data_IF_292139894553
#
_entry.id   IF_292139894553
#
_cell.length_a   1.000
_cell.length_b   1.000
_cell.length_c   1.000
_cell.angle_alpha   90.00
_cell.angle_beta   90.00
_cell.angle_gamma   90.00
#
_symmetry.space_group_name_H-M   'P 1'
#
loop_
_entity.id
_entity.type
_entity.pdbx_description
1 polymer ?
#
# COMPACT_ATOMS: atom_id res chain seq x y z
N UNK A 1 36.88 -8.11 -8.82
CA UNK A 1 35.43 -7.92 -8.26
C UNK A 1 35.86 -8.66 -6.45
N UNK A 2 36.32 -8.28 -5.65
CA UNK A 2 35.97 -8.64 -4.33
C UNK A 2 34.50 -8.57 -3.73
N UNK A 3 33.85 -9.78 -4.05
CA UNK A 3 32.09 -9.74 -3.06
C UNK A 3 32.51 -9.16 -1.60
N UNK A 4 31.46 -8.40 -1.44
CA UNK A 4 31.38 -7.47 0.05
C UNK A 4 30.76 -8.53 1.10
N UNK A 5 31.71 -9.58 1.78
CA UNK A 5 31.65 -10.34 2.44
C UNK A 5 31.07 -9.60 3.85
N UNK A 6 29.22 -9.79 4.13
CA UNK A 6 29.00 -9.65 5.49
C UNK A 6 28.68 -8.04 5.69
N UNK A 7 28.16 -7.48 5.10
CA UNK A 7 26.84 -6.90 6.08
C UNK A 7 25.80 -7.73 6.40
N UNK A 8 25.51 -7.81 7.79
CA UNK A 8 24.45 -7.78 7.81
C UNK A 8 22.83 -7.43 7.45
N UNK A 9 22.07 -7.87 6.76
CA UNK A 9 20.94 -7.24 6.14
C UNK A 9 20.43 -6.64 7.64
N UNK A 10 20.41 -5.17 7.57
CA UNK A 10 19.85 -4.56 8.44
C UNK A 10 18.13 -4.70 8.58
N UNK A 11 17.43 -5.17 7.62
CA UNK A 11 16.18 -5.38 7.79
C UNK A 11 15.66 -6.26 6.92
N UNK A 12 14.42 -6.66 7.15
CA UNK A 12 14.30 -8.18 6.27
C UNK A 12 13.30 -7.37 5.25
N UNK A 13 13.91 -7.72 4.09
CA UNK A 13 13.01 -6.77 2.70
C UNK A 13 11.89 -7.67 2.12
N UNK A 14 11.11 -7.24 1.31
CA UNK A 14 10.10 -8.21 0.45
C UNK A 14 10.66 -9.07 -0.39
N UNK A 15 11.64 -8.67 -0.95
CA UNK A 15 11.93 -9.87 -2.01
C UNK A 15 12.67 -10.93 -1.94
N UNK A 16 13.57 -10.95 -0.40
CA UNK A 16 13.42 -11.54 0.29
C UNK A 16 12.84 -12.62 0.79
N UNK A 17 11.66 -12.26 1.17
CA UNK A 17 10.83 -12.78 2.03
C UNK A 17 9.76 -13.66 1.17
N UNK A 18 10.06 -12.83 0.00
CA UNK A 18 8.99 -13.82 -1.18
C UNK A 18 9.97 -14.81 -1.74
N UNK A 19 11.30 -14.92 -1.68
CA UNK A 19 11.88 -15.77 -2.03
C UNK A 19 12.15 -17.04 -0.82
N UNK A 20 12.16 -16.49 0.19
CA UNK A 20 12.03 -17.51 1.59
C UNK A 20 10.72 -18.39 1.49
N UNK A 21 9.48 -17.62 0.76
CA UNK A 21 8.18 -18.14 0.65
C UNK A 21 8.18 -18.79 -0.45
N UNK A 22 8.17 -18.77 -1.24
CA UNK A 22 8.06 -19.34 -3.00
C UNK A 22 9.16 -20.19 -3.59
N UNK A 23 10.48 -20.30 -2.95
CA UNK A 23 11.56 -20.66 -3.57
C UNK A 23 12.25 -19.90 -4.95
N UNK A 24 11.88 -18.68 -5.07
CA UNK A 24 12.38 -18.40 -6.11
C UNK A 24 11.89 -16.69 -6.58
N UNK A 25 12.14 -15.96 -6.99
CA UNK A 25 12.09 -14.75 -7.69
C UNK A 25 10.42 -14.15 -7.46
N UNK A 26 9.65 -13.86 -7.16
CA UNK A 26 8.36 -13.51 -7.30
C UNK A 26 8.30 -11.84 -7.73
N UNK A 27 7.57 -11.59 -8.63
CA UNK A 27 6.98 -9.96 -9.13
C UNK A 27 5.69 -9.74 -8.87
N UNK A 28 5.28 -8.39 -8.51
CA UNK A 28 4.19 -8.11 -8.72
C UNK A 28 3.75 -7.53 -10.17
N UNK A 29 2.49 -7.45 -10.06
CA UNK A 29 1.54 -6.90 -11.27
C UNK A 29 0.53 -6.60 -10.96
N UNK A 30 0.76 -5.14 -10.94
CA UNK A 30 -0.21 -4.27 -10.62
C UNK A 30 -1.51 -4.05 -11.18
N UNK A 31 -2.56 -4.11 -10.90
CA UNK A 31 -3.99 -4.05 -11.77
C UNK A 31 -4.61 -2.80 -11.64
N UNK A 32 -5.27 -2.24 -12.26
CA UNK A 32 -6.87 -1.43 -11.95
C UNK A 32 -8.14 -2.62 -12.06
N UNK A 33 -8.41 -2.40 -10.34
CA UNK A 33 -9.44 -3.49 -10.55
C UNK A 33 -10.80 -2.52 -10.53
N UNK A 34 -10.51 -1.16 -10.91
CA UNK A 34 -11.86 -0.25 -11.37
C UNK A 34 -12.92 -0.08 -10.23
N UNK A 35 -12.18 -0.28 -9.18
CA UNK A 35 -12.88 0.20 -7.87
C UNK A 35 -13.07 2.11 -7.51
N UNK A 36 -13.77 2.35 -6.89
CA UNK A 36 -13.80 3.54 -5.91
C UNK A 36 -13.47 3.79 -4.67
N UNK A 37 -13.86 5.02 -4.04
CA UNK A 37 -13.31 5.44 -2.48
C UNK A 37 -14.48 5.65 -1.96
N UNK A 38 -14.95 5.16 -0.79
CA UNK A 38 -16.16 6.13 -0.07
C UNK A 38 -15.72 7.46 0.43
N UNK A 39 -14.27 8.02 0.10
CA UNK A 39 -13.60 9.03 0.48
C UNK A 39 -14.24 10.05 -0.74
N UNK A 40 -14.49 9.44 -1.87
CA UNK A 40 -14.53 10.17 -2.69
C UNK A 40 -15.77 10.33 -3.91
N UNK A 41 -16.11 9.07 -3.63
CA UNK A 41 -17.65 9.30 -4.17
C UNK A 41 -19.35 9.87 -3.55
N UNK A 42 -18.61 10.56 -2.05
CA UNK A 42 -19.89 11.43 -1.40
C UNK A 42 -20.71 10.28 -0.89
N UNK A 43 -20.42 9.09 -0.76
CA UNK A 43 -20.60 8.24 0.82
C UNK A 43 -19.64 8.73 2.03
N UNK A 44 -18.13 9.16 2.38
CA UNK A 44 -18.18 9.82 3.13
C UNK A 44 -17.68 11.28 2.92
N UNK A 45 -17.25 11.38 1.89
CA UNK A 45 -16.37 12.93 0.91
C UNK A 45 -16.58 12.87 -0.59
N UNK A 46 -16.42 13.88 -1.10
CA UNK A 46 -16.38 14.10 -2.17
C UNK A 46 -14.46 14.43 -2.61
N UNK A 47 -14.01 14.50 -1.56
CA UNK A 47 -12.64 15.26 -1.92
C UNK A 47 -11.52 14.46 -1.72
N UNK A 48 -11.78 13.20 -1.50
CA UNK A 48 -10.30 12.64 -0.98
C UNK A 48 -9.56 13.08 -0.28
N UNK A 49 -8.13 11.92 -0.12
CA UNK A 49 -7.38 12.65 1.23
C UNK A 49 -6.86 13.47 0.21
N UNK A 50 -6.18 14.38 0.95
CA UNK A 50 -5.44 15.83 0.42
C UNK A 50 -3.99 15.57 -0.55
N UNK A 51 -3.23 14.55 -0.41
CA UNK A 51 -2.39 14.03 -1.17
C UNK A 51 -2.96 12.90 -2.44
N UNK A 52 -3.84 12.65 -2.76
CA UNK A 52 -4.48 11.32 -3.60
C UNK A 52 -4.72 12.10 -4.93
N UNK A 53 -4.27 11.49 -5.60
CA UNK A 53 -3.93 12.30 -7.36
C UNK A 53 -6.00 11.45 -7.67
N UNK A 54 -6.42 11.81 -8.72
CA UNK A 54 -7.74 11.38 -9.40
C UNK A 54 -7.61 9.73 -9.86
N UNK A 55 -6.22 9.39 -10.03
CA UNK A 55 -6.13 7.89 -10.68
C UNK A 55 -5.63 7.09 -9.12
N UNK A 56 -6.10 7.62 -7.69
CA UNK A 56 -5.68 6.73 -6.29
C UNK A 56 -5.00 6.20 -5.83
N UNK A 57 -3.86 6.78 -6.87
CA UNK A 57 -2.01 6.17 -6.25
C UNK A 57 -2.08 5.10 -7.80
N UNK A 58 -2.79 5.18 -9.16
CA UNK A 58 -2.71 4.43 -9.81
C UNK A 58 -2.20 4.52 -11.41
N UNK A 59 -1.28 5.99 -11.16
CA UNK A 59 -0.81 6.62 -12.48
C UNK A 59 -0.09 5.78 -13.02
N UNK A 60 0.85 5.13 -12.35
CA UNK A 60 1.60 3.94 -13.10
C UNK A 60 1.25 2.83 -13.21
N UNK A 61 -0.27 2.16 -13.38
CA UNK A 61 -0.62 0.96 -13.78
C UNK A 61 -0.84 1.34 -15.49
N UNK A 62 -0.03 0.20 -16.18
CA UNK A 62 -0.14 -0.16 -17.34
C UNK A 62 -1.63 -0.69 -17.88
N UNK A 63 -2.26 0.07 -19.19
CA UNK A 63 -3.44 -0.59 -19.49
C UNK A 63 -5.02 -0.56 -18.50
N UNK A 64 -4.41 0.59 -17.37
CA UNK A 64 -5.90 0.44 -16.36
C UNK A 64 -7.04 0.79 -17.04
N UNK A 65 -7.01 1.38 -18.31
CA UNK A 65 -8.28 1.69 -19.01
C UNK A 65 -9.24 -0.10 -19.52
N UNK A 66 -8.44 -1.11 -19.37
CA UNK A 66 -8.50 -2.50 -19.68
C UNK A 66 -9.33 -3.13 -18.83
N UNK A 67 -10.11 -3.95 -18.93
CA UNK A 67 -10.48 -5.18 -18.05
C UNK A 67 -9.56 -5.91 -16.89
N UNK A 68 -9.54 -6.38 -15.89
CA UNK A 68 -8.68 -7.05 -15.51
C UNK A 68 -7.75 -8.02 -15.94
N UNK A 69 -8.26 -9.13 -16.47
CA UNK A 69 -7.99 -10.13 -17.23
C UNK A 69 -6.91 -9.20 -18.65
N UNK A 70 -7.19 -8.92 -19.23
CA UNK A 70 -6.64 -7.76 -20.28
C UNK A 70 -5.20 -7.41 -19.73
N UNK A 71 -5.29 -7.03 -18.39
CA UNK A 71 -4.53 -6.38 -17.94
C UNK A 71 -2.99 -7.07 -17.43
N UNK A 72 -3.29 -8.35 -17.13
CA UNK A 72 -3.00 -9.48 -16.29
C UNK A 72 -2.02 -10.03 -17.62
N UNK A 73 -3.26 -10.50 -18.63
CA UNK A 73 -2.58 -10.82 -19.93
C UNK A 73 -1.01 -9.96 -21.05
N UNK A 74 -1.91 -8.93 -20.43
CA UNK A 74 -0.47 -7.77 -21.26
C UNK A 74 0.20 -7.89 -20.91
N UNK A 75 0.47 -8.05 -19.20
CA UNK A 75 1.87 -8.11 -18.43
C UNK A 75 2.51 -9.70 -18.67
N UNK A 76 1.95 -10.52 -18.95
CA UNK A 76 2.33 -11.73 -18.97
C UNK A 76 3.04 -12.15 -20.61
N UNK A 77 2.52 -10.95 -21.83
CA UNK A 77 2.81 -10.63 -23.08
C UNK A 77 4.32 -9.95 -22.92
N UNK A 78 4.95 -9.14 -22.04
CA UNK A 78 5.77 -8.50 -21.88
C UNK A 78 7.04 -9.27 -21.96
N UNK A 79 7.96 -8.15 -21.78
CA UNK A 79 9.38 -8.80 -21.13
C UNK A 79 9.49 -8.80 -19.81
N UNK A 80 9.12 -8.32 -18.77
CA UNK A 80 8.92 -7.97 -17.39
C UNK A 80 8.56 -9.33 -16.98
N UNK A 81 7.60 -10.30 -17.92
CA UNK A 81 6.98 -11.43 -17.18
C UNK A 81 8.01 -12.49 -17.16
N UNK A 82 8.96 -12.42 -18.32
CA UNK A 82 10.61 -13.24 -18.60
C UNK A 82 11.56 -13.11 -17.32
N UNK A 83 11.49 -12.36 -16.13
CA UNK A 83 12.30 -11.84 -14.81
C UNK A 83 11.56 -12.97 -13.87
N UNK A 84 10.40 -13.32 -14.22
CA UNK A 84 10.23 -14.90 -12.92
C UNK A 84 9.20 -15.44 -13.26
N UNK A 85 8.94 -16.53 -12.53
CA UNK A 85 8.11 -17.64 -13.31
C UNK A 85 7.11 -17.20 -12.06
N UNK A 86 6.86 -17.15 -11.08
CA UNK A 86 5.95 -16.78 -10.22
C UNK A 86 5.50 -15.19 -9.72
N UNK A 87 4.41 -15.38 -9.57
CA UNK A 87 3.74 -13.31 -9.61
C UNK A 87 2.67 -13.51 -8.36
N UNK A 88 2.34 -12.18 -7.98
CA UNK A 88 1.55 -11.84 -7.03
C UNK A 88 0.71 -11.02 -7.77
N UNK A 89 -0.80 -10.72 -8.09
CA UNK A 89 -1.37 -9.96 -8.55
C UNK A 89 -1.90 -9.02 -7.72
N UNK A 90 -1.82 -7.46 -7.43
CA UNK A 90 -1.87 -6.71 -6.54
C UNK A 90 -2.86 -5.95 -7.25
N UNK A 91 -4.01 -5.40 -7.04
CA UNK A 91 -4.78 -4.48 -6.77
C UNK A 91 -4.16 -3.14 -6.15
N UNK A 92 -3.90 -2.41 -6.70
CA UNK A 92 -3.41 -1.28 -6.12
C UNK A 92 -4.14 0.28 -5.75
N UNK A 93 -4.56 0.79 -6.70
CA UNK A 93 -5.41 1.58 -6.40
C UNK A 93 -6.63 1.64 -5.90
N UNK A 94 -7.55 3.15 -5.26
CA UNK A 94 -8.85 3.18 -4.59
C UNK A 94 -8.70 2.32 -3.39
N UNK A 95 -9.80 1.96 -3.20
CA UNK A 95 -10.33 1.45 -2.03
C UNK A 95 -11.04 -0.40 -2.70
N UNK A 96 -9.79 -1.47 -2.81
CA UNK A 96 -10.55 -2.63 -3.58
C UNK A 96 -11.33 -3.42 -2.96
N UNK A 97 -12.09 -3.25 -1.37
CA UNK A 97 -12.66 -4.13 -0.62
C UNK A 97 -14.18 -3.35 -1.10
N UNK A 98 -14.12 -2.11 -1.19
CA UNK A 98 -15.46 -1.40 -1.43
C UNK A 98 -15.96 -1.37 -2.45
N UNK A 99 -17.07 -2.49 -2.39
CA UNK A 99 -17.57 -3.08 -3.47
C UNK A 99 -18.92 -4.57 -2.57
N UNK A 100 -19.58 -4.89 -3.49
CA UNK A 100 -20.50 -5.73 -2.86
C UNK A 100 -20.04 -7.42 -2.82
N UNK A 101 -20.17 -7.89 -2.23
CA UNK A 101 -18.90 -9.52 -2.21
C UNK A 101 -19.00 -10.14 -3.62
N UNK A 102 -20.36 -10.37 -4.22
CA UNK A 102 -20.31 -10.45 -5.80
C UNK A 102 -19.39 -10.52 -6.65
N UNK A 103 -19.43 -8.86 -6.39
CA UNK A 103 -18.81 -8.24 -7.59
C UNK A 103 -17.08 -8.42 -7.54
N UNK A 104 -16.72 -8.54 -5.80
CA UNK A 104 -15.21 -8.58 -5.20
C UNK A 104 -14.66 -9.69 -6.31
N UNK A 105 -15.50 -10.83 -5.47
CA UNK A 105 -15.25 -12.40 -6.69
C UNK A 105 -14.95 -12.49 -7.73
N UNK A 106 -15.67 -11.50 -8.31
CA UNK A 106 -15.81 -11.83 -10.09
C UNK A 106 -14.87 -11.08 -10.03
N UNK A 107 -14.03 -9.83 -9.43
CA UNK A 107 -12.76 -9.13 -9.92
C UNK A 107 -11.63 -9.85 -9.96
N UNK A 108 -11.51 -10.37 -8.41
CA UNK A 108 -10.47 -11.15 -7.63
C UNK A 108 -10.33 -12.40 -8.78
N UNK A 109 -11.22 -12.95 -9.73
CA UNK A 109 -11.13 -13.98 -10.41
C UNK A 109 -10.31 -13.61 -11.56
N UNK A 110 -11.08 -12.66 -12.01
CA UNK A 110 -10.63 -12.09 -13.00
C UNK A 110 -9.47 -11.76 -13.38
N UNK A 111 -8.85 -11.61 -12.45
CA UNK A 111 -6.92 -11.70 -11.95
C UNK A 111 -6.39 -12.79 -11.59
N UNK A 112 -6.83 -14.18 -11.81
CA UNK A 112 -6.45 -14.96 -11.51
C UNK A 112 -6.56 -16.01 -12.67
N UNK A 113 -5.81 -15.79 -13.74
CA UNK A 113 -5.99 -16.31 -14.74
C UNK A 113 -4.72 -16.83 -15.87
N UNK A 114 -3.90 -16.81 -14.98
CA UNK A 114 -2.29 -17.81 -14.88
C UNK A 114 -1.81 -18.79 -14.05
N UNK A 115 -1.35 -19.74 -14.45
CA UNK A 115 -1.21 -20.71 -13.51
C UNK A 115 0.50 -19.93 -12.55
N UNK A 116 1.16 -19.47 -12.61
CA UNK A 116 2.64 -19.07 -12.48
C UNK A 116 1.59 -17.65 -10.80
N UNK A 117 0.46 -17.56 -11.16
CA UNK A 117 0.02 -16.25 -10.08
C UNK A 117 0.12 -17.29 -8.91
N UNK A 118 0.45 -16.69 -7.94
CA UNK A 118 1.11 -17.45 -6.50
C UNK A 118 0.55 -17.20 -5.57
N UNK A 119 -0.38 -16.11 -5.74
CA UNK A 119 -0.93 -14.62 -4.86
C UNK A 119 -1.68 -13.48 -5.08
N UNK A 120 -2.61 -13.01 -4.50
CA UNK A 120 -3.56 -11.94 -4.33
C UNK A 120 -2.80 -11.13 -3.36
N UNK A 121 -3.05 -9.64 -4.17
CA UNK A 121 -2.38 -8.68 -2.82
C UNK A 121 -3.49 -7.58 -2.89
N UNK A 122 -4.35 -6.80 -2.04
CA UNK A 122 -5.59 -6.24 -1.71
C UNK A 122 -5.11 -5.04 -1.05
N UNK A 123 -4.80 -3.70 -1.64
CA UNK A 123 -5.08 -2.10 -1.01
C UNK A 123 -6.42 -1.93 -0.71
N UNK A 124 -6.26 -1.26 0.30
CA UNK A 124 -7.56 -0.82 1.06
C UNK A 124 -7.71 -0.11 1.84
N UNK A 125 -8.61 0.92 2.75
CA UNK A 125 -9.21 1.18 3.81
C UNK A 125 -9.46 0.32 4.76
N UNK A 126 -9.01 0.72 6.05
CA UNK A 126 -9.20 -0.29 7.27
C UNK A 126 -10.96 -0.11 7.21
N UNK A 127 -11.47 0.97 7.10
CA UNK A 127 -12.62 1.09 7.65
C UNK A 127 -13.79 0.84 6.19
N UNK A 128 -13.35 -0.32 5.32
CA UNK A 128 -13.93 -1.13 4.17
C UNK A 128 -13.48 -2.53 4.64
N UNK A 129 -12.75 -2.80 5.87
CA UNK A 129 -12.62 -4.41 6.25
C UNK A 129 -14.01 -4.47 6.67
N UNK A 130 -14.61 -6.06 7.07
CA UNK A 130 -15.63 -6.46 7.94
C UNK A 130 -15.47 -8.08 7.96
N UNK A 131 -16.28 -8.96 8.88
CA UNK A 131 -16.06 -10.24 8.64
C UNK A 131 -16.48 -10.93 7.57
N UNK A 132 -17.37 -10.32 6.58
CA UNK A 132 -18.14 -10.92 5.29
C UNK A 132 -17.07 -10.59 3.92
N UNK A 133 -15.89 -9.94 4.23
CA UNK A 133 -15.02 -9.09 3.22
C UNK A 133 -13.81 -10.86 3.74
N UNK A 134 -13.27 -10.39 4.90
CA UNK A 134 -12.03 -11.37 5.21
C UNK A 134 -12.57 -12.99 4.98
N UNK A 135 -13.96 -13.29 4.98
CA UNK A 135 -14.46 -14.78 4.75
C UNK A 135 -13.89 -14.73 3.31
N UNK A 136 -14.61 -13.97 2.49
CA UNK A 136 -14.31 -13.84 0.69
C UNK A 136 -12.91 -13.82 0.49
N UNK A 137 -12.35 -13.24 1.31
CA UNK A 137 -10.47 -13.37 1.22
C UNK A 137 -10.02 -14.26 1.82
N UNK A 138 -10.48 -14.72 2.74
CA UNK A 138 -10.06 -16.39 3.18
C UNK A 138 -10.28 -17.59 2.10
N UNK A 139 -11.20 -17.49 1.61
CA UNK A 139 -11.18 -18.16 0.66
C UNK A 139 -10.20 -18.49 -0.55
N UNK A 140 -9.66 -17.41 -0.98
CA UNK A 140 -8.28 -17.45 -1.69
C UNK A 140 -7.31 -18.00 -1.27
N UNK A 141 -6.98 -17.95 0.19
CA UNK A 141 -5.81 -18.50 0.94
C UNK A 141 -5.87 -19.78 1.33
N UNK A 142 -7.18 -20.98 0.65
CA UNK A 142 -6.40 -21.67 0.36
C UNK A 142 -5.68 -22.58 -0.52
N UNK A 143 -5.59 -21.89 -1.76
CA UNK A 143 -4.82 -21.81 -2.99
C UNK A 143 -3.70 -20.72 -3.37
N UNK A 144 -3.71 -19.41 -2.81
CA UNK A 144 -3.05 -18.01 -2.97
C UNK A 144 -2.52 -17.90 -1.46
N UNK A 145 -1.09 -17.26 -1.69
CA UNK A 145 -0.87 -16.26 -0.82
C UNK A 145 -1.55 -15.40 -1.18
N UNK A 146 -1.96 -14.74 0.41
CA UNK A 146 -3.26 -13.65 0.45
C UNK A 146 -2.27 -12.61 1.58
N UNK A 147 -2.46 -11.51 1.40
CA UNK A 147 -1.98 -10.26 1.48
C UNK A 147 -2.68 -9.14 1.54
N UNK A 148 -3.21 -8.34 2.49
CA UNK A 148 -3.78 -6.95 2.70
C UNK A 148 -3.62 -6.48 3.18
N UNK A 149 -2.88 -4.96 2.33
CA UNK A 149 -2.37 -3.64 2.40
C UNK A 149 -3.49 -2.95 3.17
N UNK A 150 -2.98 -2.19 4.26
CA UNK A 150 -4.24 -1.40 4.73
C UNK A 150 -3.64 0.42 5.55
N UNK A 151 -4.11 1.19 4.38
CA UNK A 151 -3.44 2.46 4.40
C UNK A 151 -4.05 3.09 6.15
N UNK A 152 -3.21 3.39 6.72
CA UNK A 152 -2.52 3.72 8.26
C UNK A 152 -2.49 5.31 8.14
N UNK A 153 -1.77 5.30 7.34
CA UNK A 153 -0.46 6.92 7.24
C UNK A 153 0.31 7.22 8.25
N UNK A 154 -0.60 7.42 9.64
CA UNK A 154 -0.39 7.83 10.72
C UNK A 154 -1.57 7.14 11.96
N UNK A 155 -0.70 7.18 13.38
CA UNK A 155 -1.96 6.93 14.15
C UNK A 155 -2.12 7.95 14.76
N UNK A 156 -1.65 9.24 14.38
CA UNK A 156 -2.14 10.16 14.85
C UNK A 156 -3.95 11.12 13.90
N UNK A 157 -4.68 10.81 14.80
CA UNK A 157 -5.67 11.14 14.24
C UNK A 157 -6.14 12.76 13.82
N UNK A 158 -5.64 13.50 14.63
CA UNK A 158 -5.49 14.83 14.18
C UNK A 158 -5.11 14.97 13.12
N UNK A 159 -4.02 14.52 12.71
CA UNK A 159 -3.68 14.55 11.46
C UNK A 159 -4.34 13.98 10.58
N UNK A 160 -4.81 12.68 10.66
CA UNK A 160 -5.75 11.82 9.77
C UNK A 160 -7.10 12.78 8.96
N UNK A 161 -7.32 13.85 10.52
CA UNK A 161 -8.32 14.53 9.77
C UNK A 161 -7.75 15.67 8.78
N UNK A 162 -6.80 16.07 8.96
CA UNK A 162 -6.43 17.29 8.46
C UNK A 162 -5.91 16.66 7.32
N UNK A 163 -5.49 16.03 7.14
CA UNK A 163 -5.31 14.80 5.61
C UNK A 163 -6.55 14.30 5.10
N UNK A 164 -7.53 14.73 5.64
CA UNK A 164 -9.10 14.30 5.04
C UNK A 164 -9.36 12.41 4.70
N UNK A 165 -8.82 11.98 5.67
CA UNK A 165 -8.48 10.46 5.60
C UNK A 165 -9.79 10.13 6.06
N UNK A 166 -10.64 10.90 7.00
CA UNK A 166 -11.90 10.12 7.31
C UNK A 166 -12.17 8.71 7.73
N UNK A 167 -11.18 8.30 8.44
CA UNK A 167 -11.27 7.39 9.53
C UNK A 167 -10.37 7.35 10.75
N UNK A 168 -10.62 6.88 11.87
CA UNK A 168 -10.00 6.92 12.89
C UNK A 168 -8.62 5.53 12.65
N UNK A 169 -8.04 5.11 14.17
CA UNK A 169 -6.79 4.62 14.02
C UNK A 169 -6.94 3.24 14.76
N UNK A 170 -8.48 3.50 15.53
CA UNK A 170 -9.25 2.44 16.18
C UNK A 170 -9.86 1.62 14.75
N UNK A 171 -10.12 2.07 13.75
CA UNK A 171 -10.76 1.46 12.68
C UNK A 171 -9.44 0.31 12.03
N UNK A 172 -8.58 1.02 11.69
CA UNK A 172 -7.17 0.24 11.50
C UNK A 172 -6.83 -0.98 12.68
N UNK A 173 -7.05 -0.45 13.98
CA UNK A 173 -6.99 -2.17 14.86
C UNK A 173 -8.17 -3.18 14.70
N UNK A 174 -9.34 -2.56 14.29
CA UNK A 174 -10.82 -3.45 14.08
C UNK A 174 -9.78 -4.37 12.60
N UNK A 175 -9.83 -3.53 11.73
CA UNK A 175 -9.73 -4.32 10.31
C UNK A 175 -8.27 -5.05 10.71
N UNK A 176 -7.70 -5.37 11.41
CA UNK A 176 -5.89 -5.88 11.63
C UNK A 176 -6.88 -7.14 12.19
N UNK A 177 -7.73 -6.86 13.55
CA UNK A 177 -8.05 -8.10 14.33
C UNK A 177 -9.01 -9.09 13.68
N UNK A 178 -10.15 -8.40 12.22
CA UNK A 178 -10.74 -9.45 12.04
C UNK A 178 -9.54 -9.69 10.87
N UNK A 179 -8.95 -9.64 10.24
CA UNK A 179 -8.11 -10.04 8.70
C UNK A 179 -7.01 -11.03 9.29
N UNK A 180 -6.70 -11.23 11.13
CA UNK A 180 -5.93 -12.09 11.56
C UNK A 180 -6.53 -13.30 12.00
N UNK A 181 -7.54 -12.94 12.35
CA UNK A 181 -8.97 -14.38 12.50
C UNK A 181 -8.89 -15.04 11.65
N UNK A 182 -8.59 -15.17 10.18
CA UNK A 182 -8.74 -15.85 8.91
C UNK A 182 -7.18 -15.87 9.02
N UNK A 183 -6.03 -15.87 9.12
CA UNK A 183 -4.56 -16.16 9.35
C UNK A 183 -3.98 -14.93 8.20
N UNK A 184 -4.47 -14.34 7.58
CA UNK A 184 -4.83 -13.38 6.40
C UNK A 184 -3.42 -12.11 6.71
N UNK A 185 -2.13 -12.20 6.13
CA UNK A 185 -1.24 -11.27 5.99
C UNK A 185 -1.24 -9.79 6.08
N UNK A 186 -1.01 -8.96 6.79
CA UNK A 186 -0.99 -7.24 6.75
C UNK A 186 -0.33 -6.97 6.77
N UNK A 187 -0.05 -5.72 5.78
CA UNK A 187 0.68 -4.58 5.76
C UNK A 187 0.02 -3.52 5.91
N UNK A 188 0.68 -2.67 7.14
CA UNK A 188 0.53 -1.05 7.30
C UNK A 188 1.00 0.07 5.91
N UNK A 189 0.19 0.81 5.44
CA UNK A 189 0.99 1.73 4.65
C UNK A 189 0.96 2.99 5.54
N UNK A 190 2.12 3.73 5.91
CA UNK A 190 2.20 4.85 6.63
C UNK A 190 2.90 5.67 5.90
N UNK A 191 2.91 7.33 6.15
CA UNK A 191 3.64 8.16 5.30
C UNK A 191 4.44 9.08 5.89
N UNK A 192 5.36 9.69 6.10
CA UNK A 192 6.42 10.58 6.24
C UNK A 192 6.28 11.90 5.66
N UNK A 193 5.85 12.69 6.56
CA UNK A 193 6.19 14.17 5.80
C UNK A 193 4.71 14.69 5.57
N UNK A 194 3.67 14.25 6.82
CA UNK A 194 2.51 14.67 6.25
C UNK A 194 2.23 15.99 6.74
N UNK A 195 1.46 17.03 6.96
CA UNK A 195 1.07 18.40 7.11
C UNK A 195 1.09 18.13 8.82
N UNK A 196 1.67 19.20 9.25
CA UNK A 196 2.03 19.37 10.76
C UNK A 196 2.60 17.99 11.48
N UNK A 197 3.33 17.16 11.00
CA UNK A 197 3.35 16.26 11.09
C UNK A 197 5.28 15.87 12.00
N UNK A 198 5.24 15.64 13.34
CA UNK A 198 6.23 15.59 14.53
C UNK A 198 6.95 14.55 14.05
N UNK A 199 8.02 14.27 14.52
CA UNK A 199 8.83 13.41 15.43
C UNK A 199 7.97 12.39 16.21
N UNK A 200 7.36 13.17 17.02
CA UNK A 200 6.13 12.30 18.47
C UNK A 200 5.55 11.68 17.42
N UNK A 201 4.58 11.69 16.49
CA UNK A 201 4.11 11.42 15.68
C UNK A 201 4.10 9.91 14.91
N UNK A 202 5.71 10.05 14.38
CA UNK A 202 6.44 9.09 13.68
C UNK A 202 7.01 7.82 15.15
N UNK A 203 7.17 8.60 15.67
CA UNK A 203 7.26 7.61 17.15
C UNK A 203 6.30 6.56 17.05
N UNK A 204 5.08 7.56 17.82
CA UNK A 204 4.05 6.72 17.89
C UNK A 204 3.05 5.80 16.91
N UNK A 205 3.49 6.53 15.69
CA UNK A 205 3.17 5.47 14.32
C UNK A 205 4.01 3.65 14.53
N UNK A 206 5.41 4.33 14.96
CA UNK A 206 6.09 2.88 14.53
C UNK A 206 5.50 2.40 16.16
N UNK A 207 5.18 2.80 17.48
CA UNK A 207 4.87 2.18 18.54
C UNK A 207 3.83 1.53 18.21
N UNK A 208 2.39 2.15 17.49
CA UNK A 208 1.49 1.75 17.08
C UNK A 208 1.58 0.38 16.13
N UNK A 209 2.23 0.16 15.61
CA UNK A 209 2.41 -0.97 14.42
C UNK A 209 2.97 -1.45 15.08
N UNK A 210 3.78 -1.91 16.17
CA UNK A 210 4.75 -2.59 16.96
C UNK A 210 3.69 -3.81 17.94
N UNK A 211 2.56 -2.68 18.33
CA UNK A 211 1.47 -2.97 19.08
C UNK A 211 0.02 -3.73 18.17
N UNK A 212 0.61 -3.98 16.98
CA UNK A 212 -0.68 -4.99 16.25
C UNK A 212 0.20 -5.93 15.58
N UNK A 213 -0.62 -6.88 15.53
CA UNK A 213 -0.12 -8.18 14.50
C UNK A 213 0.04 -7.85 13.34
N UNK A 214 0.92 -7.02 12.44
CA UNK A 214 0.98 -6.85 11.35
C UNK A 214 2.20 -7.37 10.82
N UNK A 215 2.28 -7.80 9.56
CA UNK A 215 3.52 -8.96 8.82
C UNK A 215 3.98 -8.03 8.13
N UNK A 216 4.05 -6.92 7.60
CA UNK A 216 4.74 -6.27 6.83
C UNK A 216 4.26 -4.30 7.22
N UNK A 217 5.25 -3.87 6.46
CA UNK A 217 5.07 -2.15 5.96
C UNK A 217 5.72 -1.47 4.89
N UNK A 218 5.03 -0.72 4.82
CA UNK A 218 5.11 0.13 3.66
C UNK A 218 5.27 1.61 3.88
N UNK A 219 6.39 2.04 3.60
CA UNK A 219 6.96 3.41 3.93
C UNK A 219 7.03 4.34 2.79
N UNK A 220 5.86 5.23 2.72
CA UNK A 220 5.85 6.67 1.67
C UNK A 220 6.82 7.76 1.74
N UNK A 221 7.35 8.39 1.52
CA UNK A 221 7.49 10.05 1.63
C UNK A 221 5.87 10.59 1.00
N UNK A 222 5.54 11.70 1.63
CA UNK A 222 4.89 12.55 1.31
C UNK A 222 4.96 13.71 -0.13
N UNK A 223 4.55 13.43 -1.01
CA UNK A 223 4.72 13.89 -2.75
C UNK A 223 3.84 14.96 -2.83
N UNK A 224 4.01 16.29 -3.40
CA UNK A 224 3.06 17.74 -3.94
C UNK A 224 3.15 16.66 -5.54
N UNK A 225 2.04 16.19 -5.55
CA UNK A 225 1.45 15.80 -7.13
C UNK A 225 0.07 16.85 -7.55
N UNK A 226 0.07 17.20 -8.98
CA UNK A 226 -0.69 17.95 -9.26
C UNK A 226 -2.15 17.33 -9.30
N UNK A 227 -3.29 18.37 -9.37
CA UNK A 227 -4.20 18.57 -9.12
C UNK A 227 -4.64 18.02 -8.20
N UNK A 228 -3.94 17.73 -6.88
CA UNK A 228 -4.53 17.52 -5.08
C UNK A 228 -4.65 18.52 -4.55
N UNK A 229 -5.15 18.81 -3.59
CA UNK A 229 -5.48 19.54 -1.61
C UNK A 229 -3.98 19.93 -1.77
N UNK A 230 -3.06 19.01 -1.76
CA UNK A 230 -1.99 19.45 -1.57
C UNK A 230 -0.66 19.98 -2.13
N UNK A 231 -1.20 20.13 -3.41
CA UNK A 231 -0.86 20.62 -4.37
C UNK A 231 -1.06 22.49 -4.32
N UNK A 232 -2.03 22.49 -4.06
CA UNK A 232 -2.57 24.23 -3.88
C UNK A 232 -2.23 24.40 -2.62
N UNK A 233 -2.11 24.11 -1.32
CA UNK A 233 -1.32 24.05 -0.08
C UNK A 233 -0.16 24.79 -0.17
N UNK A 234 0.86 23.84 -1.12
CA UNK A 234 2.26 23.95 -1.56
C UNK A 234 2.27 24.98 -2.05
N UNK A 235 1.26 25.45 -3.05
CA UNK A 235 1.38 27.05 -3.88
C UNK A 235 1.17 28.18 -2.97
N UNK A 236 0.69 28.06 -2.29
CA UNK A 236 0.01 29.24 -1.28
C UNK A 236 0.84 29.38 -0.09
N UNK A 237 2.28 28.21 0.50
CA UNK A 237 3.04 28.24 1.29
C UNK A 237 2.38 27.42 2.39
N UNK A 238 1.13 26.97 2.64
CA UNK A 238 0.71 26.12 3.42
C UNK A 238 1.44 25.00 4.13
N UNK A 239 1.69 24.51 2.99
CA UNK A 239 2.65 23.11 2.91
C UNK A 239 4.06 23.24 2.53
N UNK A 240 5.23 22.67 2.94
CA UNK A 240 6.43 22.68 2.82
C UNK A 240 7.27 21.04 2.62
N UNK A 241 7.21 20.31 1.57
CA UNK A 241 7.79 19.04 1.07
C UNK A 241 9.15 18.82 2.48
N UNK A 242 9.17 17.94 3.28
CA UNK A 242 10.36 17.81 3.45
C UNK A 242 11.65 17.36 3.12
N UNK A 243 12.67 17.66 3.48
CA UNK A 243 14.20 17.74 2.50
C UNK A 243 14.53 16.24 2.66
N UNK A 244 15.31 15.49 2.01
CA UNK A 244 15.95 13.94 1.87
C UNK A 244 16.63 13.42 2.73
N UNK A 245 17.13 14.75 3.87
CA UNK A 245 18.08 14.44 4.73
C UNK A 245 17.04 14.38 5.79
N UNK A 246 15.54 15.05 6.02
CA UNK A 246 14.84 14.82 7.20
C UNK A 246 14.41 13.62 6.90
N UNK A 247 13.64 13.18 5.46
CA UNK A 247 13.46 11.71 5.28
C UNK A 247 13.90 10.69 5.65
N UNK A 248 15.61 10.43 5.47
CA UNK A 248 15.89 9.37 5.34
C UNK A 248 16.63 9.57 7.40
N UNK A 249 17.17 10.00 7.86
CA UNK A 249 16.42 9.82 9.56
C UNK A 249 15.83 9.48 9.79
N UNK A 250 13.97 10.09 9.31
CA UNK A 250 12.71 9.88 9.49
C UNK A 250 12.76 7.87 9.26
N UNK A 251 13.36 7.58 8.44
CA UNK A 251 13.46 6.53 8.05
C UNK A 251 14.47 5.61 8.58
N UNK A 252 15.57 5.92 8.94
CA UNK A 252 16.43 4.87 9.48
C UNK A 252 15.64 5.20 11.37
N UNK A 253 15.26 5.75 11.75
CA UNK A 253 14.50 5.69 13.23
C UNK A 253 13.08 4.43 12.83
N UNK A 254 12.49 4.85 11.98
CA UNK A 254 11.80 3.56 11.39
C UNK A 254 12.15 1.97 11.23
N UNK A 255 12.80 2.23 10.48
CA UNK A 255 13.71 0.72 10.16
C UNK A 255 14.25 -0.01 11.94
N UNK A 256 14.49 1.28 12.71
CA UNK A 256 15.30 0.70 13.42
C UNK A 256 14.58 0.75 14.87
N UNK A 257 13.30 0.55 15.25
CA UNK A 257 12.58 0.31 15.99
C UNK A 257 11.15 -0.15 15.85
N UNK A 258 10.85 -0.79 14.77
CA UNK A 258 9.65 -1.75 14.72
C UNK A 258 10.50 -3.13 14.88
N UNK A 259 9.19 -3.74 15.48
CA UNK A 259 9.55 -5.14 15.79
C UNK A 259 10.25 -5.77 15.49
N UNK A 260 11.14 -6.94 15.64
CA UNK A 260 11.67 -7.83 15.06
C UNK A 260 10.91 -9.25 14.11
N UNK A 261 10.98 -9.20 12.48
CA UNK A 261 9.36 -9.86 12.06
C UNK A 261 8.93 -9.18 11.06
N UNK A 262 8.33 -7.92 11.10
CA UNK A 262 8.03 -7.46 10.13
C UNK A 262 8.99 -7.02 8.50
N UNK A 263 8.52 -7.39 7.95
CA UNK A 263 8.84 -7.17 6.60
C UNK A 263 8.32 -6.02 5.78
N UNK A 264 9.70 -4.97 5.35
CA UNK A 264 9.76 -3.85 4.34
C UNK A 264 9.55 -3.92 3.05
N UNK A 265 8.07 -3.45 2.74
CA UNK A 265 7.65 -4.07 1.50
C UNK A 265 8.18 -2.84 0.66
N UNK A 266 8.44 -1.61 0.91
CA UNK A 266 8.72 -0.39 0.36
C UNK A 266 9.72 0.64 1.83
N UNK A 267 10.54 1.75 0.89
CA UNK A 267 11.38 2.37 1.83
C UNK A 267 11.06 3.83 1.22
N UNK A 268 10.52 3.81 0.15
CA UNK A 268 9.90 5.01 -0.92
C UNK A 268 8.86 4.92 -2.02
N UNK A 269 7.87 5.74 -1.79
CA UNK A 269 7.16 5.85 -2.84
C UNK A 269 7.51 6.28 -4.81
N UNK A 270 7.41 6.13 -5.39
CA UNK A 270 7.11 6.98 -6.86
C UNK A 270 6.03 7.91 -7.07
N UNK A 271 6.47 9.25 -7.66
CA UNK A 271 5.35 9.93 -8.37
C UNK A 271 5.86 10.43 -9.90
N UNK A 272 4.63 9.91 -10.41
CA UNK A 272 5.09 10.17 -12.16
C UNK A 272 5.13 11.06 -11.96
N UNK A 273 6.93 12.14 -13.28
CA UNK A 273 7.76 12.77 -12.69
C UNK A 273 7.13 14.21 -13.59
N UNK A 274 5.96 13.70 -15.06
CA UNK A 274 5.09 14.87 -15.50
C UNK A 274 4.06 15.20 -14.20
N UNK A 275 3.89 14.52 -13.31
CA UNK A 275 2.46 14.97 -12.13
C UNK A 275 3.53 15.39 -11.05
N UNK A 276 4.77 15.21 -11.06
CA UNK A 276 5.48 15.44 -9.55
C UNK A 276 5.80 17.12 -9.70
N UNK A 277 5.38 17.61 -8.76
CA UNK A 277 5.70 18.95 -8.31
C UNK A 277 6.99 19.02 -6.84
N UNK A 278 6.85 18.60 -6.06
CA UNK A 278 7.79 18.37 -5.06
C UNK A 278 7.91 17.00 -4.15
N UNK A 279 8.98 16.94 -3.88
CA UNK A 279 10.63 17.38 -3.53
C UNK A 279 10.80 17.16 -5.16
N UNK A 280 11.68 17.89 -5.48
CA UNK A 280 12.67 17.66 -6.88
C UNK A 280 13.58 16.36 -6.71
#
# INVERSE_FOLDING_TARGET
>A
MKRRKDLKERYRYLNKYLIEKFGERTLKICVDGHFTCPNRDGTLSNNGCIFCSECGSGELIKDSEKDITTQVKRYFASWRAKRANKFIVYFQNFTNTYDTIENLRKKYNAALVDDRIVGIEIATRPDCINEDIAKLINEYSEKYYVCVELGLQTSNDEIGKEINRCYISEQFSEAVKILRKYNIDVVAHIMVGLPNETQEDIENTVEFINNHDVQGIKIHSTYVVKNTKLAKMYEVGEYEPISLEYYLEKLEYIITHLREGIVIHRISGDAPKDLLIAPE
#
